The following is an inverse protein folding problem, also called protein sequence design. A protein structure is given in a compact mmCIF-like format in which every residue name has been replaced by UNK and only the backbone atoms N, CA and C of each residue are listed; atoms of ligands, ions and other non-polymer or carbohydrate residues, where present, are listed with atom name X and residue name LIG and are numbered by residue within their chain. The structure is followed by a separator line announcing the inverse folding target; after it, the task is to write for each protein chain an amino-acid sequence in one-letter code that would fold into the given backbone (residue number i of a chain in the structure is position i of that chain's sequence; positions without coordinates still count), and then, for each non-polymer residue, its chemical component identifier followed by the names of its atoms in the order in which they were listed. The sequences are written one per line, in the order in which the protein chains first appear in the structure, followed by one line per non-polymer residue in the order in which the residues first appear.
data_IF_254042944859
#
_entry.id   IF_254042944859
#
_cell.length_a   1.000
_cell.length_b   1.000
_cell.length_c   1.000
_cell.angle_alpha   90.00
_cell.angle_beta   90.00
_cell.angle_gamma   90.00
#
_symmetry.space_group_name_H-M   'P 1'
#
loop_
_entity.id
_entity.type
_entity.pdbx_description
1 polymer ?
#
# COMPACT_ATOMS: atom_id res chain seq x y z
N UNK A 1 10.54 40.67 -0.40
CA UNK A 1 9.40 39.64 -0.18
C UNK A 1 10.08 39.00 0.91
N UNK A 2 9.53 38.22 1.39
CA UNK A 2 10.10 37.99 2.85
C UNK A 2 10.45 36.22 2.61
N UNK A 3 11.46 36.03 2.63
CA UNK A 3 12.50 34.55 2.40
C UNK A 3 12.27 33.59 2.85
N UNK A 4 11.74 33.93 4.54
CA UNK A 4 11.18 33.28 5.78
C UNK A 4 10.09 32.54 5.32
N UNK A 5 9.08 33.03 4.59
CA UNK A 5 7.72 32.73 3.78
C UNK A 5 7.99 31.48 2.95
N UNK A 6 9.22 30.82 2.45
CA UNK A 6 9.27 30.58 1.43
C UNK A 6 10.09 29.29 1.77
N UNK A 7 10.61 29.42 2.75
CA UNK A 7 11.11 27.54 3.28
C UNK A 7 9.99 27.49 4.53
N UNK A 8 9.11 27.74 4.83
CA UNK A 8 7.64 27.19 5.24
C UNK A 8 6.80 26.46 4.63
N UNK A 9 6.96 26.98 3.33
CA UNK A 9 5.82 27.06 2.47
C UNK A 9 6.42 25.70 1.86
N UNK A 10 7.30 25.57 1.55
CA UNK A 10 8.30 24.64 1.22
C UNK A 10 8.05 23.20 2.14
N UNK A 11 8.18 23.25 3.10
CA UNK A 11 7.96 22.26 4.10
C UNK A 11 6.77 21.84 4.88
N UNK A 12 5.62 23.07 4.88
CA UNK A 12 4.35 22.23 4.29
C UNK A 12 3.65 21.61 3.63
N UNK A 13 4.52 22.16 2.44
CA UNK A 13 3.82 21.65 1.01
C UNK A 13 4.44 20.05 1.44
N UNK A 14 6.07 20.14 1.86
CA UNK A 14 6.19 18.23 1.77
C UNK A 14 5.76 17.45 2.52
N UNK A 15 5.26 17.85 3.98
CA UNK A 15 4.23 17.47 4.62
C UNK A 15 3.14 17.27 4.24
N UNK A 16 2.50 17.79 3.64
CA UNK A 16 0.88 17.63 3.10
C UNK A 16 0.95 16.51 2.00
N UNK A 17 1.94 16.24 1.00
CA UNK A 17 2.55 15.61 -0.17
C UNK A 17 2.73 13.76 0.80
N UNK A 18 3.56 13.90 1.79
CA UNK A 18 3.90 12.84 2.53
C UNK A 18 2.21 12.07 3.40
N UNK A 19 2.09 13.37 3.70
CA UNK A 19 0.64 12.57 4.66
C UNK A 19 -0.29 11.56 3.97
N UNK A 20 -0.41 11.25 2.88
CA UNK A 20 -0.74 9.85 2.34
C UNK A 20 -0.03 8.68 1.86
N UNK A 21 1.28 8.22 1.56
CA UNK A 21 1.89 7.48 2.23
C UNK A 21 2.27 7.58 3.45
N UNK A 22 2.61 8.25 4.40
CA UNK A 22 2.51 7.93 5.81
C UNK A 22 1.00 7.37 6.40
N UNK A 23 -0.13 7.61 6.13
CA UNK A 23 -1.46 7.52 6.35
C UNK A 23 -2.08 5.77 5.88
N UNK A 24 -1.50 5.17 4.35
CA UNK A 24 -1.29 4.05 4.04
C UNK A 24 -0.23 3.04 5.12
N UNK A 25 0.90 3.71 5.39
CA UNK A 25 1.95 2.69 6.56
C UNK A 25 0.75 2.38 8.38
N UNK A 26 0.50 3.50 7.95
CA UNK A 26 -0.43 3.45 9.36
C UNK A 26 -1.38 2.54 9.44
N UNK A 27 -2.04 2.65 8.20
CA UNK A 27 -3.27 1.89 7.87
C UNK A 27 -2.89 0.57 7.93
N UNK A 28 -1.68 0.32 7.64
CA UNK A 28 -1.37 -1.07 7.51
C UNK A 28 -0.63 -1.76 8.74
N UNK A 29 -0.14 -0.96 9.59
CA UNK A 29 0.07 -0.84 10.99
C UNK A 29 -0.55 -1.48 11.48
N UNK A 30 -1.89 -0.73 11.96
CA UNK A 30 -3.46 -0.46 12.13
C UNK A 30 -3.99 -2.31 11.95
N UNK A 31 -4.00 -2.76 10.53
CA UNK A 31 -4.17 -3.69 10.02
C UNK A 31 -3.80 -4.94 10.74
N UNK A 32 -2.34 -4.78 10.60
CA UNK A 32 -1.76 -5.90 11.08
C UNK A 32 -1.62 -6.15 12.60
N UNK A 33 -1.99 -5.33 13.32
CA UNK A 33 -2.35 -5.38 14.66
C UNK A 33 -3.43 -5.50 15.09
N UNK A 34 -4.42 -6.01 14.21
CA UNK A 34 -5.79 -5.73 14.38
C UNK A 34 -5.99 -7.36 13.88
N UNK A 35 -5.34 -8.00 12.94
CA UNK A 35 -5.30 -9.01 12.21
C UNK A 35 -4.56 -10.19 12.83
N UNK A 36 -3.46 -9.86 14.16
CA UNK A 36 -3.06 -10.80 15.18
C UNK A 36 -3.16 -10.48 15.87
N UNK A 37 -4.20 -9.63 17.03
CA UNK A 37 -5.27 -9.64 18.20
C UNK A 37 -6.59 -10.88 17.41
N UNK A 38 -6.89 -10.38 16.51
CA UNK A 38 -8.39 -11.21 16.02
C UNK A 38 -8.09 -12.66 15.79
N UNK A 39 -6.64 -12.91 15.00
CA UNK A 39 -6.18 -14.28 15.44
C UNK A 39 -5.83 -15.10 16.16
N UNK A 40 -5.65 -14.51 17.27
CA UNK A 40 -5.17 -14.68 18.71
C UNK A 40 -6.22 -15.29 19.39
N UNK A 41 -7.31 -14.32 19.44
CA UNK A 41 -8.61 -14.53 19.86
C UNK A 41 -9.34 -15.74 19.00
N UNK A 42 -9.25 -15.78 17.78
CA UNK A 42 -9.95 -17.01 17.05
C UNK A 42 -9.09 -18.53 17.59
N UNK A 43 -8.10 -18.64 17.89
CA UNK A 43 -7.12 -19.84 18.14
C UNK A 43 -7.93 -19.88 19.56
N UNK A 44 -8.16 -19.61 20.35
CA UNK A 44 -8.55 -19.37 21.41
C UNK A 44 -10.23 -19.65 22.00
N UNK A 45 -10.67 -19.45 20.55
CA UNK A 45 -11.94 -19.48 20.85
C UNK A 45 -12.40 -20.99 19.95
N UNK A 46 -11.46 -21.27 19.13
CA UNK A 46 -11.52 -22.45 18.55
C UNK A 46 -12.30 -21.99 16.43
N UNK A 47 -12.41 -20.68 16.28
CA UNK A 47 -12.96 -19.89 15.02
C UNK A 47 -11.75 -20.38 14.12
N UNK A 48 -10.49 -19.84 14.93
CA UNK A 48 -9.01 -19.59 13.73
C UNK A 48 -8.67 -21.00 13.69
N UNK A 49 -8.40 -21.25 12.16
CA UNK A 49 -7.66 -22.80 11.80
C UNK A 49 -5.83 -23.07 12.63
N UNK A 50 -5.45 -23.88 13.45
CA UNK A 50 -4.51 -24.09 13.91
C UNK A 50 -3.61 -24.39 12.95
N UNK A 51 -2.42 -23.53 13.56
CA UNK A 51 -1.39 -23.59 12.06
C UNK A 51 -1.22 -22.73 11.24
N UNK A 52 -1.92 -21.95 11.07
CA UNK A 52 -2.30 -21.43 10.04
C UNK A 52 -1.37 -19.51 9.96
N UNK A 53 -0.46 -19.05 9.62
CA UNK A 53 -0.22 -18.43 10.49
C UNK A 53 -0.75 -16.60 10.04
N UNK A 54 -1.35 -15.65 10.77
CA UNK A 54 -1.42 -14.31 10.03
C UNK A 54 -1.09 -14.02 8.86
N UNK A 55 0.10 -13.87 8.67
CA UNK A 55 0.94 -13.96 7.11
C UNK A 55 -0.43 -14.26 5.89
N UNK A 56 -0.18 -15.20 6.21
CA UNK A 56 -1.54 -16.46 5.17
C UNK A 56 -2.44 -15.51 4.33
N UNK A 57 -3.47 -14.60 5.84
CA UNK A 57 -4.61 -13.66 4.69
C UNK A 57 -4.06 -12.93 4.51
N UNK A 58 -3.06 -12.19 4.35
CA UNK A 58 -2.14 -11.02 3.72
C UNK A 58 -1.93 -11.35 2.53
N UNK A 59 -0.94 -12.09 2.29
CA UNK A 59 0.06 -12.41 1.13
C UNK A 59 -0.80 -13.84 0.08
N UNK A 60 -1.65 -14.69 0.34
CA UNK A 60 -2.24 -15.68 -0.03
C UNK A 60 -3.06 -15.73 -1.52
N UNK A 61 -2.75 -16.20 -2.35
CA UNK A 61 -3.98 -16.11 -3.68
C UNK A 61 -5.38 -16.12 -3.09
N UNK A 62 -6.55 -15.31 -3.93
CA UNK A 62 -7.68 -15.60 -3.48
C UNK A 62 -7.69 -17.25 -3.45
N UNK A 63 -7.41 -18.10 -4.76
CA UNK A 63 -7.44 -19.41 -4.45
C UNK A 63 -7.09 -20.38 -3.28
N UNK A 64 -6.16 -19.90 -2.07
CA UNK A 64 -5.78 -20.36 -1.48
C UNK A 64 -6.51 -20.24 -0.52
N UNK A 65 -6.99 -18.81 -0.32
CA UNK A 65 -8.07 -18.70 0.71
C UNK A 65 -9.47 -19.32 -0.04
N UNK A 66 -9.86 -19.25 -1.00
CA UNK A 66 -11.08 -20.16 -1.50
C UNK A 66 -10.95 -21.68 -0.50
N UNK A 67 -10.02 -22.19 -0.81
CA UNK A 67 -9.92 -23.85 -0.13
C UNK A 67 -9.63 -23.94 0.86
N UNK A 68 -9.09 -22.84 1.55
CA UNK A 68 -8.96 -23.19 3.02
C UNK A 68 -10.59 -22.88 3.70
N UNK A 69 -11.22 -21.92 3.23
CA UNK A 69 -12.78 -21.63 3.48
C UNK A 69 -13.38 -23.33 3.23
N UNK A 70 -13.07 -23.42 2.12
CA UNK A 70 -14.01 -25.07 1.76
C UNK A 70 -13.62 -26.23 2.25
N UNK A 71 -12.44 -26.19 3.53
CA UNK A 71 -12.10 -26.92 4.32
C UNK A 71 -12.62 -26.80 5.57
N UNK A 72 -13.55 -25.75 5.60
CA UNK A 72 -13.86 -25.53 7.50
C UNK A 72 -15.29 -25.86 7.67
N UNK A 73 -15.95 -26.74 8.25
CA UNK A 73 -17.22 -27.76 8.43
C UNK A 73 -18.40 -26.62 8.70
N UNK A 74 -17.84 -25.34 9.86
CA UNK A 74 -18.73 -24.64 10.83
C UNK A 74 -18.94 -23.04 9.96
N UNK A 75 -19.76 -22.93 9.77
CA UNK A 75 -20.55 -21.48 8.98
C UNK A 75 -19.80 -20.19 10.14
N UNK A 76 -19.66 -20.67 11.36
CA UNK A 76 -19.28 -19.33 11.86
C UNK A 76 -17.31 -19.34 12.05
N UNK A 77 -16.70 -20.14 11.74
CA UNK A 77 -15.65 -20.16 11.50
C UNK A 77 -15.12 -19.79 10.09
N UNK A 78 -16.23 -20.11 9.00
CA UNK A 78 -15.72 -19.26 7.75
C UNK A 78 -16.04 -18.50 7.87
N UNK A 79 -17.06 -17.44 8.10
CA UNK A 79 -17.24 -15.83 8.66
C UNK A 79 -16.38 -15.44 9.31
N UNK A 80 -15.92 -15.76 10.50
CA UNK A 80 -14.59 -15.34 10.92
C UNK A 80 -13.20 -15.23 10.07
N UNK A 81 -12.92 -16.73 9.59
CA UNK A 81 -12.19 -16.89 8.42
C UNK A 81 -12.14 -15.43 7.41
N UNK A 82 -13.07 -15.16 6.71
CA UNK A 82 -13.62 -14.43 5.71
C UNK A 82 -13.02 -12.97 5.93
N UNK A 83 -13.53 -12.86 7.47
CA UNK A 83 -13.23 -11.27 8.58
C UNK A 83 -11.52 -11.03 8.62
N UNK A 84 -11.02 -11.87 8.70
CA UNK A 84 -9.33 -12.04 8.47
C UNK A 84 -8.90 -11.45 7.67
N UNK A 85 -9.48 -12.48 6.32
CA UNK A 85 -8.96 -12.09 4.86
C UNK A 85 -8.92 -10.71 4.89
N UNK A 86 -10.78 -10.22 4.78
CA UNK A 86 -10.50 -9.00 4.76
C UNK A 86 -9.85 -8.15 5.07
N UNK A 87 -9.37 -7.81 6.42
CA UNK A 87 -8.38 -7.09 7.32
C UNK A 87 -6.99 -7.48 6.77
N UNK A 88 -6.80 -8.73 6.49
CA UNK A 88 -5.27 -8.51 5.85
C UNK A 88 -5.05 -8.46 4.49
N UNK A 89 -5.84 -8.42 3.66
CA UNK A 89 -6.12 -7.51 2.59
C UNK A 89 -5.86 -6.28 2.86
N UNK A 90 -6.63 -5.72 2.92
CA UNK A 90 -6.29 -4.52 3.66
C UNK A 90 -5.50 -3.98 4.12
N UNK A 91 -4.65 -4.73 5.15
CA UNK A 91 -2.88 -4.37 5.08
C UNK A 91 -1.98 -4.62 3.58
N UNK A 92 -2.11 -5.47 3.19
CA UNK A 92 -1.48 -5.47 1.83
C UNK A 92 -1.46 -4.51 0.42
N UNK A 93 -2.69 -3.81 0.51
CA UNK A 93 -3.22 -2.88 -0.78
C UNK A 93 -3.45 -1.05 0.57
N UNK A 94 -3.25 -1.45 1.27
CA UNK A 94 -2.88 -0.14 2.21
C UNK A 94 -1.13 0.08 1.85
N UNK A 95 0.10 -1.14 1.99
CA UNK A 95 1.31 -0.96 1.75
C UNK A 95 1.73 -0.54 0.35
N UNK A 96 1.12 -1.69 -0.98
CA UNK A 96 1.31 -1.03 -1.71
C UNK A 96 0.58 0.04 -2.24
N UNK A 97 -0.72 0.82 -1.94
CA UNK A 97 -0.61 2.40 -2.91
C UNK A 97 0.09 3.05 -1.76
N UNK A 98 0.38 2.54 -1.08
CA UNK A 98 1.73 3.71 -0.48
C UNK A 98 3.00 3.73 -1.30
N UNK A 99 3.25 3.13 -1.22
CA UNK A 99 4.39 2.52 -2.21
C UNK A 99 4.17 3.18 -3.79
N UNK A 100 3.17 3.04 -4.35
CA UNK A 100 2.89 3.49 -5.60
C UNK A 100 2.66 4.79 -5.31
N UNK A 101 2.06 5.55 -4.47
CA UNK A 101 2.22 6.84 -4.44
C UNK A 101 3.60 7.74 -3.92
N UNK A 102 4.29 6.92 -4.18
CA UNK A 102 5.84 7.16 -3.40
C UNK A 102 6.20 7.27 -5.27
N UNK A 103 5.45 6.73 -6.29
CA UNK A 103 6.85 6.95 -7.71
C UNK A 103 7.02 7.73 -8.09
N UNK A 104 7.64 8.31 -8.53
CA UNK A 104 7.80 9.30 -8.81
C UNK A 104 7.67 9.67 -10.84
N UNK A 105 5.90 9.76 -10.75
CA UNK A 105 5.46 9.41 -12.20
C UNK A 105 4.55 10.66 -11.85
N UNK A 106 4.54 11.66 -13.00
CA UNK A 106 3.77 13.07 -12.87
C UNK A 106 2.02 12.59 -12.65
N UNK A 107 1.64 13.46 -12.09
CA UNK A 107 0.34 12.72 -11.40
C UNK A 107 -0.18 12.46 -10.29
N UNK A 108 1.30 11.57 -9.42
CA UNK A 108 1.60 11.36 -8.17
C UNK A 108 2.06 11.96 -7.35
N UNK A 109 1.82 11.59 -5.96
CA UNK A 109 2.53 12.33 -4.71
C UNK A 109 4.33 12.25 -4.81
N UNK A 110 4.72 11.16 -5.34
CA UNK A 110 6.23 11.15 -5.55
C UNK A 110 6.75 12.29 -6.24
N UNK A 111 6.21 12.38 -7.83
CA UNK A 111 6.54 13.46 -8.30
C UNK A 111 6.16 15.22 -8.20
N UNK A 112 5.10 15.42 -7.09
CA UNK A 112 5.22 16.52 -6.35
C UNK A 112 6.17 16.66 -5.61
N UNK A 113 6.83 15.71 -4.98
CA UNK A 113 7.53 15.96 -3.81
C UNK A 113 8.96 16.56 -4.48
N UNK A 114 9.34 15.51 -5.43
CA UNK A 114 10.58 15.87 -6.01
C UNK A 114 10.37 17.24 -6.59
N UNK A 115 9.38 17.47 -7.36
CA UNK A 115 8.92 19.26 -8.04
C UNK A 115 9.30 20.07 -6.55
N UNK A 116 8.87 19.84 -5.66
CA UNK A 116 9.03 20.69 -4.50
C UNK A 116 10.43 20.87 -4.11
N UNK A 117 11.34 19.93 -4.21
CA UNK A 117 12.75 20.34 -3.83
C UNK A 117 13.74 20.91 -4.93
N UNK A 118 13.10 20.49 -6.59
CA UNK A 118 13.58 21.37 -7.66
C UNK A 118 13.50 22.60 -7.87
N UNK A 119 15.19 23.32 -7.99
CA UNK A 119 15.19 24.72 -8.24
C UNK A 119 14.49 25.21 -9.15
N UNK A 120 13.88 26.39 -8.97
CA UNK A 120 12.90 27.16 -10.33
C UNK A 120 13.25 27.47 -11.53
N UNK A 121 14.21 26.86 -11.70
CA UNK A 121 14.35 26.80 -12.85
C UNK A 121 14.58 25.80 -14.19
N UNK A 122 13.83 24.64 -13.13
CA UNK A 122 13.25 23.44 -13.89
C UNK A 122 11.76 23.42 -13.74
N UNK A 123 10.66 24.56 -13.15
CA UNK A 123 9.85 24.80 -13.01
C UNK A 123 8.87 24.55 -14.39
N UNK A 124 9.43 25.37 -15.53
CA UNK A 124 9.00 25.48 -16.68
C UNK A 124 8.97 23.76 -17.78
N UNK A 125 9.96 23.23 -17.11
CA UNK A 125 9.91 21.86 -17.64
C UNK A 125 8.99 21.11 -17.00
N UNK A 126 8.79 21.23 -15.67
CA UNK A 126 7.91 20.41 -14.87
C UNK A 126 6.20 20.54 -15.08
N UNK A 127 6.31 21.86 -15.72
CA UNK A 127 5.02 22.14 -15.65
C UNK A 127 4.30 21.33 -17.19
N UNK A 128 5.28 21.14 -18.03
CA UNK A 128 5.11 20.94 -19.65
C UNK A 128 4.79 19.08 -19.53
N UNK A 129 5.81 18.90 -18.73
CA UNK A 129 5.66 17.12 -18.15
C UNK A 129 4.28 16.71 -17.36
N UNK A 130 3.95 17.60 -16.64
CA UNK A 130 2.60 17.51 -15.81
C UNK A 130 1.39 17.67 -16.50
N UNK A 131 1.49 18.56 -17.78
CA UNK A 131 0.27 18.66 -18.72
C UNK A 131 -0.16 17.46 -19.30
N UNK A 132 1.40 16.09 -19.50
CA UNK A 132 1.34 14.95 -20.21
C UNK A 132 1.15 14.28 -19.27
N UNK A 133 0.76 14.43 -17.97
CA UNK A 133 0.62 13.13 -17.13
C UNK A 133 0.14 11.90 -17.20
N UNK A 134 -1.72 12.61 -17.87
CA UNK A 134 -2.48 11.51 -17.97
C UNK A 134 -1.81 10.15 -19.37
N UNK A 135 -1.30 10.93 -20.21
CA UNK A 135 -0.60 10.25 -21.29
C UNK A 135 0.19 9.16 -20.63
N UNK A 136 1.09 9.73 -19.73
CA UNK A 136 2.49 9.26 -19.13
C UNK A 136 1.58 8.13 -18.07
N UNK A 137 0.94 8.21 -17.37
CA UNK A 137 0.31 7.31 -16.41
C UNK A 137 -0.96 6.52 -17.13
N UNK A 138 -1.07 6.70 -18.09
CA UNK A 138 -2.07 5.60 -18.84
C UNK A 138 -0.90 4.64 -19.37
N UNK A 139 0.23 5.26 -20.36
CA UNK A 139 1.13 4.08 -20.54
C UNK A 139 2.21 3.70 -19.78
N UNK A 140 1.91 4.04 -18.32
CA UNK A 140 2.63 2.96 -17.29
C UNK A 140 1.37 2.00 -16.64
N UNK A 141 -0.05 2.01 -16.53
CA UNK A 141 -0.95 1.08 -16.73
C UNK A 141 -0.57 0.36 -17.96
N UNK A 142 -0.70 0.64 -18.81
CA UNK A 142 -0.69 -0.16 -20.32
C UNK A 142 0.91 -1.57 -19.96
N UNK A 143 1.82 -0.76 -19.81
CA UNK A 143 3.56 -1.05 -19.96
C UNK A 143 3.25 -2.39 -18.50
N UNK A 144 2.53 -2.19 -17.39
CA UNK A 144 2.45 -2.97 -16.56
C UNK A 144 1.74 -4.60 -17.09
N UNK A 145 0.85 -3.99 -17.51
CA UNK A 145 -0.12 -5.03 -18.21
C UNK A 145 0.61 -5.83 -19.27
N UNK A 146 1.59 -5.19 -20.25
CA UNK A 146 1.95 -6.06 -21.19
C UNK A 146 3.01 -6.71 -20.44
N UNK A 147 3.99 -6.37 -19.68
CA UNK A 147 4.99 -6.83 -18.86
C UNK A 147 4.62 -7.22 -17.46
N UNK A 148 4.46 -8.03 -16.98
CA UNK A 148 3.79 -8.12 -15.85
C UNK A 148 5.00 -8.64 -14.10
N UNK A 149 6.16 -8.55 -15.05
CA UNK A 149 7.55 -7.86 -14.25
C UNK A 149 7.79 -6.51 -13.44
N UNK A 150 7.47 -5.46 -14.24
CA UNK A 150 6.89 -4.63 -14.33
C UNK A 150 6.19 -4.07 -12.61
N UNK A 151 5.21 -4.98 -12.46
CA UNK A 151 4.60 -4.90 -11.07
C UNK A 151 5.41 -5.37 -9.75
N UNK A 152 6.27 -6.38 -10.27
CA UNK A 152 7.67 -6.15 -8.92
C UNK A 152 8.24 -5.35 -8.63
N UNK A 153 8.55 -3.58 -8.81
CA UNK A 153 8.68 -2.86 -8.41
C UNK A 153 8.12 -2.38 -7.62
N UNK A 154 6.69 -2.31 -7.56
CA UNK A 154 6.04 -2.21 -6.21
C UNK A 154 5.70 -3.00 -5.43
N UNK A 155 5.34 -4.31 -5.45
CA UNK A 155 5.05 -5.60 -4.77
C UNK A 155 6.13 -5.72 -3.86
N UNK A 156 7.41 -6.45 -4.76
CA UNK A 156 8.58 -6.95 -3.83
C UNK A 156 8.90 -6.07 -2.30
N UNK A 157 8.73 -4.45 -2.47
CA UNK A 157 8.89 -3.62 -1.32
C UNK A 157 8.35 -4.08 -0.32
N UNK A 158 6.62 -3.91 -0.72
CA UNK A 158 5.36 -3.95 -0.20
C UNK A 158 5.58 -5.31 0.96
N UNK A 159 5.86 -6.38 -0.34
CA UNK A 159 5.94 -7.79 0.28
C UNK A 159 7.00 -7.82 1.49
N UNK A 160 7.87 -7.20 0.93
CA UNK A 160 9.08 -7.66 2.11
C UNK A 160 9.30 -7.05 3.70
N UNK A 161 8.20 -4.93 3.55
CA UNK A 161 7.92 -5.05 4.84
C UNK A 161 6.73 -5.69 5.22
N UNK A 162 5.98 -6.45 4.96
CA UNK A 162 4.59 -7.02 5.36
C UNK A 162 5.72 -8.09 6.16
N UNK A 163 6.03 -9.14 5.48
CA UNK A 163 6.88 -10.62 5.70
C UNK A 163 8.01 -9.91 7.42
N UNK A 164 8.41 -8.19 7.28
CA UNK A 164 9.07 -8.18 8.52
C UNK A 164 7.82 -7.93 9.75
N UNK A 165 6.79 -8.17 9.14
CA UNK A 165 5.87 -7.59 10.07
C UNK A 165 5.40 -8.73 10.87
N UNK A 166 5.52 -10.09 9.92
CA UNK A 166 4.53 -11.16 10.30
C UNK A 166 5.73 -12.07 10.59
N UNK A 167 6.86 -11.80 11.30
CA UNK A 167 8.02 -13.08 11.85
C UNK A 167 7.58 -12.58 12.90
#
# INVERSE_FOLDING_TARGET
VNTRNFKKIKRDNAIHILSAPISGILLMIISMFLLYLLWFIGIKTGLALPGIPPSFYCINSSYGILQLIATVADTSAIVYTAFLCIIGRTALVSILLAFFFLLPLPGLDGYKLIANFLPYRYYSTLYKIEQYSFYIFLGFILLINIFPQAYSIVSVPSIALLNLFSR
#
